data_IF_705224585016
#
_entry.id   IF_705224585016
#
_cell.length_a   1.000
_cell.length_b   1.000
_cell.length_c   1.000
_cell.angle_alpha   90.00
_cell.angle_beta   90.00
_cell.angle_gamma   90.00
#
_symmetry.space_group_name_H-M   'P 1'
#
loop_
_entity.id
_entity.type
_entity.pdbx_description
1 polymer ?
#
# COMPACT_ATOMS: atom_id res chain seq x y z
N UNK A 1 -9.14 -18.12 42.62
CA UNK A 1 -8.85 -19.37 41.57
C UNK A 1 -7.97 -19.11 40.55
N UNK A 2 -7.40 -20.00 39.81
CA UNK A 2 -6.74 -19.57 38.20
C UNK A 2 -7.43 -18.85 37.25
N UNK A 3 -8.69 -18.71 37.15
CA UNK A 3 -9.47 -18.12 36.27
C UNK A 3 -9.43 -16.43 36.52
N UNK A 4 -8.99 -16.10 37.70
CA UNK A 4 -8.80 -14.63 37.86
C UNK A 4 -7.91 -14.23 37.13
N UNK A 5 -6.48 -14.89 36.26
CA UNK A 5 -6.03 -14.21 35.87
C UNK A 5 -6.20 -13.92 34.59
N UNK A 6 -7.09 -14.47 33.92
CA UNK A 6 -7.57 -14.49 32.37
C UNK A 6 -7.84 -13.04 32.06
N UNK A 7 -8.42 -12.15 33.13
CA UNK A 7 -9.16 -10.68 32.45
C UNK A 7 -7.74 -9.75 32.22
N UNK A 8 -6.85 -9.96 32.77
CA UNK A 8 -5.82 -9.17 33.00
C UNK A 8 -4.47 -9.70 31.55
N UNK A 9 -5.04 -11.09 31.52
CA UNK A 9 -4.34 -11.61 30.29
C UNK A 9 -4.98 -11.02 29.09
N UNK A 10 -5.96 -11.02 28.93
CA UNK A 10 -7.25 -10.70 28.02
C UNK A 10 -6.69 -9.00 27.60
N UNK A 11 -7.10 -8.71 28.41
CA UNK A 11 -6.42 -6.92 28.48
C UNK A 11 -5.31 -6.77 27.90
N UNK A 12 -3.97 -7.26 27.95
CA UNK A 12 -2.89 -7.47 27.49
C UNK A 12 -2.94 -8.12 25.95
N UNK A 13 -3.20 -8.91 26.16
CA UNK A 13 -3.35 -9.84 24.45
C UNK A 13 -4.19 -8.81 23.94
N UNK A 14 -5.58 -8.28 24.34
CA UNK A 14 -6.33 -6.89 23.20
C UNK A 14 -5.08 -5.87 23.32
N UNK A 15 -4.63 -5.42 24.13
CA UNK A 15 -3.69 -4.24 23.89
C UNK A 15 -2.40 -4.16 22.82
N UNK A 16 -1.89 -5.61 22.83
CA UNK A 16 -0.71 -5.77 22.09
C UNK A 16 -1.29 -6.39 20.75
N UNK A 17 -2.42 -6.86 20.80
CA UNK A 17 -2.84 -7.24 19.24
C UNK A 17 -4.14 -6.24 18.28
N UNK A 18 -4.94 -5.74 19.10
CA UNK A 18 -5.36 -4.50 18.00
C UNK A 18 -4.32 -3.51 17.56
N UNK A 19 -3.56 -2.60 18.03
CA UNK A 19 -2.55 -1.60 17.26
C UNK A 19 -2.17 -2.39 16.17
N UNK A 20 -1.88 -4.06 15.87
CA UNK A 20 -1.03 -4.62 14.68
C UNK A 20 -2.62 -4.67 13.66
N UNK A 21 -3.91 -4.67 13.87
CA UNK A 21 -4.96 -5.35 13.08
C UNK A 21 -5.83 -3.63 13.10
N UNK A 22 -5.40 -2.77 13.79
CA UNK A 22 -6.17 -1.46 13.86
C UNK A 22 -5.22 -0.63 12.22
N UNK A 23 -3.69 -0.81 12.66
CA UNK A 23 -2.60 -0.28 11.94
C UNK A 23 -3.45 -1.35 10.07
N UNK A 24 -3.53 -2.52 10.10
CA UNK A 24 -3.61 -2.83 9.01
C UNK A 24 -5.01 -2.11 7.95
N UNK A 25 -6.08 -2.33 8.83
CA UNK A 25 -6.98 -1.55 8.46
C UNK A 25 -6.94 -0.02 8.35
N UNK A 26 -6.46 0.88 9.05
CA UNK A 26 -5.91 2.25 8.80
C UNK A 26 -5.47 2.19 7.40
N UNK A 27 -4.25 1.11 7.16
CA UNK A 27 -3.62 1.57 6.00
C UNK A 27 -4.30 1.02 4.80
N UNK A 28 -5.27 0.09 4.80
CA UNK A 28 -6.42 0.47 3.56
C UNK A 28 -7.47 1.83 3.41
N UNK A 29 -7.55 2.35 4.41
CA UNK A 29 -7.82 3.14 4.38
C UNK A 29 -7.73 4.69 3.71
N UNK A 30 -6.36 4.53 4.61
CA UNK A 30 -5.47 5.84 4.08
C UNK A 30 -4.38 5.96 2.56
N UNK A 31 -4.30 4.71 2.27
CA UNK A 31 -3.47 4.67 0.82
C UNK A 31 -4.17 3.59 -0.04
N UNK A 32 -5.17 3.02 0.53
CA UNK A 32 -5.99 2.25 -0.79
C UNK A 32 -4.95 0.90 -0.49
N UNK A 33 -4.37 1.11 -0.24
CA UNK A 33 -3.66 -0.62 0.23
C UNK A 33 -3.18 -1.05 1.67
N UNK A 34 -3.13 -2.41 1.53
CA UNK A 34 -3.06 -2.53 3.67
C UNK A 34 -1.76 -2.64 3.74
N UNK A 35 -0.69 -2.92 2.72
CA UNK A 35 0.55 -2.64 3.23
C UNK A 35 1.73 -1.28 2.54
N UNK A 36 2.17 -0.82 3.46
CA UNK A 36 3.10 -0.07 3.12
C UNK A 36 4.25 -0.48 2.17
N UNK A 37 4.52 0.81 1.13
CA UNK A 37 6.06 0.49 0.48
C UNK A 37 7.50 0.87 1.54
N UNK A 38 8.91 -0.13 0.98
CA UNK A 38 9.54 0.38 1.74
C UNK A 38 10.44 1.44 1.08
N UNK A 39 10.85 2.21 2.08
CA UNK A 39 11.40 3.73 1.70
C UNK A 39 12.86 4.15 1.85
N UNK A 40 13.64 2.97 2.45
CA UNK A 40 14.79 3.07 2.93
C UNK A 40 15.94 3.24 1.82
N UNK A 41 16.03 2.66 0.97
CA UNK A 41 16.68 3.08 -0.21
C UNK A 41 16.44 4.17 -0.73
N UNK A 42 17.73 5.11 -1.39
CA UNK A 42 17.39 6.16 -1.88
C UNK A 42 16.81 5.79 -3.45
N UNK A 43 16.78 4.79 -4.07
CA UNK A 43 16.59 4.52 -5.12
C UNK A 43 14.71 4.38 -5.10
N UNK A 44 14.43 3.70 -3.69
CA UNK A 44 13.04 3.80 -3.71
C UNK A 44 12.01 4.61 -3.36
N UNK A 45 12.57 5.71 -2.86
CA UNK A 45 12.00 6.86 -2.61
C UNK A 45 11.96 7.68 -4.13
N UNK A 46 12.95 7.24 -4.53
CA UNK A 46 13.36 8.17 -5.98
C UNK A 46 12.04 7.46 -7.06
N UNK A 47 12.08 6.32 -7.18
CA UNK A 47 10.70 5.46 -7.75
C UNK A 47 9.06 5.71 -7.03
N UNK A 48 9.18 5.95 -5.67
CA UNK A 48 8.06 6.47 -5.21
C UNK A 48 7.64 8.08 -5.51
N UNK A 49 8.04 8.98 -6.05
CA UNK A 49 8.37 10.65 -6.20
C UNK A 49 7.55 9.86 -7.73
N UNK A 50 8.43 9.32 -8.13
CA UNK A 50 8.38 8.81 -9.82
C UNK A 50 6.76 8.63 -9.75
N UNK A 51 6.27 7.10 -9.32
CA UNK A 51 5.24 6.98 -9.67
C UNK A 51 3.95 8.08 -9.31
N UNK A 52 4.24 8.77 -8.12
CA UNK A 52 2.91 10.24 -7.35
C UNK A 52 2.94 10.81 -8.56
N UNK A 53 4.41 11.14 -9.51
CA UNK A 53 3.83 12.17 -10.63
C UNK A 53 3.38 11.59 -11.65
N UNK A 54 3.66 10.45 -12.01
CA UNK A 54 2.69 9.74 -12.95
C UNK A 54 1.59 9.55 -12.76
N UNK A 55 1.38 8.64 -12.15
CA UNK A 55 -0.38 8.22 -11.69
C UNK A 55 -1.00 8.84 -10.59
N UNK A 56 -0.61 9.31 -9.55
CA UNK A 56 -1.19 10.00 -8.64
C UNK A 56 -1.59 9.00 -7.42
N UNK A 57 -1.35 8.22 -8.09
CA UNK A 57 -0.77 7.01 -6.60
C UNK A 57 0.04 5.60 -6.72
N UNK A 58 1.08 5.61 -6.28
CA UNK A 58 1.98 5.00 -5.86
C UNK A 58 2.13 3.47 -5.50
N UNK A 59 0.47 3.01 -5.05
CA UNK A 59 0.25 1.79 -5.13
C UNK A 59 -0.18 1.29 -6.59
N UNK A 60 -0.18 1.72 -7.61
CA UNK A 60 -1.29 1.94 -8.50
C UNK A 60 -0.53 1.17 -9.82
N UNK A 61 -0.31 0.20 -10.23
CA UNK A 61 0.79 -0.30 -11.12
C UNK A 61 0.12 -0.17 -12.73
N UNK A 62 1.02 0.89 -13.42
CA UNK A 62 0.55 0.86 -14.61
C UNK A 62 1.13 0.13 -15.77
N UNK A 63 0.56 -1.16 -15.66
CA UNK A 63 0.68 -2.11 -16.33
C UNK A 63 -0.37 -1.57 -17.65
N UNK A 64 0.23 -0.70 -18.23
CA UNK A 64 -1.16 -0.85 -19.49
C UNK A 64 -0.70 -2.37 -20.37
N UNK A 65 -2.77 -2.60 -20.38
CA UNK A 65 -2.71 -3.84 -20.83
C UNK A 65 -2.18 -3.87 -22.36
N UNK A 66 -1.60 -5.44 -22.53
CA UNK A 66 -0.56 -5.74 -23.74
C UNK A 66 -1.71 -4.98 -24.88
N UNK A 67 -2.84 -4.43 -24.88
CA UNK A 67 -3.53 -4.50 -25.98
C UNK A 67 -3.29 -2.46 -25.61
N UNK A 68 -3.01 -1.66 -24.58
CA UNK A 68 -3.13 -0.35 -24.48
C UNK A 68 -1.36 -0.38 -25.08
N UNK A 69 -0.63 -0.71 -24.71
CA UNK A 69 0.48 -0.73 -25.17
C UNK A 69 0.81 -0.97 -26.70
N UNK A 70 0.20 -1.55 -27.31
CA UNK A 70 0.26 -1.74 -28.81
C UNK A 70 -0.94 -0.80 -29.55
N UNK A 71 -1.81 -0.17 -28.81
CA UNK A 71 -2.18 0.86 -29.25
C UNK A 71 -1.27 1.99 -29.34
N UNK A 72 -0.72 2.10 -28.16
CA UNK A 72 0.42 3.43 -28.10
C UNK A 72 1.45 3.03 -29.39
N UNK A 73 2.50 1.65 -29.55
CA UNK A 73 3.10 1.65 -30.55
C UNK A 73 2.32 1.91 -31.81
N UNK A 74 1.37 1.29 -32.53
CA UNK A 74 0.54 1.47 -33.51
C UNK A 74 0.10 2.94 -34.04
N UNK A 75 -0.82 3.68 -32.56
CA UNK A 75 -0.81 4.71 -32.82
C UNK A 75 0.21 5.93 -32.96
N UNK A 76 1.44 5.58 -33.38
CA UNK A 76 2.80 6.55 -33.20
C UNK A 76 2.49 7.78 -33.34
N UNK A 77 2.25 8.85 -32.59
CA UNK A 77 3.09 10.36 -32.14
C UNK A 77 2.06 10.76 -33.20
N UNK A 78 0.84 11.55 -32.79
CA UNK A 78 -0.19 12.06 -33.34
C UNK A 78 -0.85 12.94 -32.55
N UNK A 79 -0.58 13.78 -31.79
CA UNK A 79 -1.45 14.59 -30.98
C UNK A 79 -0.68 16.12 -32.06
N UNK A 80 -1.58 17.19 -32.81
CA UNK A 80 -1.17 18.39 -33.04
C UNK A 80 -1.69 18.76 -31.83
#
# INVERSE_FOLDING_TARGET
>A
MWYEILPSAFIITAALGLPGWGLYHIHNLVLGNHYRRTLDSRWDRHIYQRDLRLTGNPYKLTVRSFIEFMVFILSGSGDN
#
